data_IF_057364209948
#
_entry.id   IF_057364209948
#
_cell.length_a   1.000
_cell.length_b   1.000
_cell.length_c   1.000
_cell.angle_alpha   90.00
_cell.angle_beta   90.00
_cell.angle_gamma   90.00
#
_symmetry.space_group_name_H-M   'P 1'
#
loop_
_entity.id
_entity.type
_entity.pdbx_description
1 polymer ?
#
# COMPACT_ATOMS: atom_id res chain seq x y z
N UNK A 1 -2.09 -13.21 -9.02
CA UNK A 1 -1.24 -12.36 -9.13
C UNK A 1 -0.37 -12.09 -8.12
N UNK A 2 1.14 -11.75 -8.54
CA UNK A 2 2.18 -11.72 -7.59
C UNK A 2 1.83 -10.29 -6.93
N UNK A 3 2.08 -10.34 -5.29
CA UNK A 3 2.20 -8.98 -4.83
C UNK A 3 2.79 -7.62 -5.06
N UNK A 4 4.34 -8.20 -5.90
CA UNK A 4 5.07 -7.35 -6.64
C UNK A 4 3.81 -6.27 -7.54
N UNK A 5 3.23 -7.08 -8.03
CA UNK A 5 2.64 -6.38 -9.31
C UNK A 5 1.22 -5.11 -8.76
N UNK A 6 0.86 -5.81 -7.74
CA UNK A 6 -0.49 -5.31 -6.92
C UNK A 6 0.22 -3.61 -6.76
N UNK A 7 1.48 -3.90 -5.75
CA UNK A 7 2.09 -2.69 -5.02
C UNK A 7 2.78 -1.84 -6.35
N UNK A 8 3.06 -2.38 -8.00
CA UNK A 8 3.40 -1.47 -8.67
C UNK A 8 2.00 -0.68 -9.63
N UNK A 9 0.83 -1.48 -9.76
CA UNK A 9 0.03 -0.74 -9.58
C UNK A 9 -0.56 0.11 -8.76
N UNK A 10 -0.81 -0.07 -7.35
CA UNK A 10 -1.29 0.53 -6.18
C UNK A 10 -0.33 2.00 -6.38
N UNK A 11 1.13 2.25 -6.74
CA UNK A 11 2.04 3.42 -6.90
C UNK A 11 1.98 4.02 -8.01
N UNK A 12 1.04 3.70 -9.37
CA UNK A 12 0.89 4.24 -10.36
C UNK A 12 -0.73 5.16 -10.38
N UNK A 13 -1.26 4.22 -9.42
CA UNK A 13 -2.99 4.71 -8.80
C UNK A 13 -2.75 5.76 -8.01
N UNK A 14 -1.89 5.69 -6.91
CA UNK A 14 -1.26 6.75 -6.70
C UNK A 14 -0.80 8.11 -6.72
N UNK A 15 0.33 7.37 -7.69
CA UNK A 15 0.83 8.84 -8.77
C UNK A 15 -0.56 9.57 -9.62
N UNK A 16 -1.18 8.63 -9.98
CA UNK A 16 -2.38 9.38 -10.59
C UNK A 16 -3.16 10.36 -10.07
N UNK A 17 -3.48 9.96 -9.11
CA UNK A 17 -4.64 10.46 -7.69
C UNK A 17 -3.79 11.64 -7.50
N UNK A 18 -2.50 11.88 -6.65
CA UNK A 18 -1.54 12.98 -6.63
C UNK A 18 -1.61 13.72 -7.33
N UNK A 19 -1.61 13.15 -9.09
CA UNK A 19 -0.97 14.34 -10.22
C UNK A 19 -2.62 14.96 -10.50
N UNK A 20 -3.73 14.46 -9.71
CA UNK A 20 -5.15 15.12 -9.95
C UNK A 20 -5.25 16.01 -8.53
N UNK A 21 -4.22 16.49 -7.55
CA UNK A 21 -3.94 17.20 -6.94
C UNK A 21 -5.16 16.55 -5.90
N UNK A 22 -5.53 15.56 -5.43
CA UNK A 22 -6.17 14.47 -4.64
C UNK A 22 -5.47 13.36 -3.89
N UNK A 23 -6.13 14.09 -2.79
CA UNK A 23 -4.68 12.68 -1.36
C UNK A 23 -5.29 11.18 -2.00
N UNK A 24 -4.54 10.31 -2.18
CA UNK A 24 -4.56 9.22 -2.25
C UNK A 24 -5.11 7.98 -1.26
N UNK A 25 -6.45 8.21 -1.29
CA UNK A 25 -7.00 7.21 -0.31
C UNK A 25 -7.50 5.88 -0.64
N UNK A 26 -7.48 4.87 0.11
CA UNK A 26 -8.28 3.54 -0.41
C UNK A 26 -9.30 3.84 -1.40
N UNK A 27 -10.12 4.31 -1.55
CA UNK A 27 -11.30 4.83 -2.15
C UNK A 27 -10.90 4.91 -3.92
N UNK A 28 -9.98 6.39 -3.63
CA UNK A 28 -9.64 7.12 -4.86
C UNK A 28 -8.41 6.26 -5.85
N UNK A 29 -7.45 5.48 -4.81
CA UNK A 29 -6.36 4.69 -5.67
C UNK A 29 -7.14 3.43 -5.64
N UNK A 30 -8.10 2.50 -5.09
CA UNK A 30 -8.90 1.68 -5.99
C UNK A 30 -9.36 1.73 -6.93
N UNK A 31 -10.35 2.98 -6.78
CA UNK A 31 -11.15 3.83 -8.69
C UNK A 31 -10.00 3.65 -9.94
N UNK A 32 -9.15 4.47 -9.19
CA UNK A 32 -7.66 4.41 -10.36
C UNK A 32 -7.21 3.31 -10.54
N UNK A 33 -7.22 2.39 -9.83
CA UNK A 33 -6.11 0.65 -10.11
C UNK A 33 -7.28 0.19 -11.44
N UNK A 34 -6.57 -0.63 -12.41
CA UNK A 34 -6.70 -1.33 -13.18
C UNK A 34 -6.88 -2.87 -13.09
N UNK A 35 -7.74 -3.57 -12.76
CA UNK A 35 -8.83 -3.46 -12.31
C UNK A 35 -9.14 -2.72 -11.24
N UNK A 36 -10.55 -1.88 -10.81
CA UNK A 36 -11.22 -1.11 -9.84
C UNK A 36 -11.20 -1.78 -8.71
N UNK A 37 -10.39 -1.73 -7.71
CA UNK A 37 -10.31 -2.28 -6.58
C UNK A 37 -11.68 -1.42 -5.58
N UNK A 38 -12.67 -1.86 -5.06
CA UNK A 38 -12.87 -1.08 -3.92
C UNK A 38 -11.82 -0.96 -2.73
N UNK A 39 -11.98 -0.07 -1.92
CA UNK A 39 -11.90 0.00 -1.09
C UNK A 39 -11.72 -0.87 0.25
N UNK A 40 -12.38 -1.25 0.16
CA UNK A 40 -12.26 -2.99 1.79
C UNK A 40 -11.64 -3.66 1.10
N UNK A 41 -11.78 -4.30 -0.35
CA UNK A 41 -10.86 -5.18 -0.76
C UNK A 41 -9.23 -4.84 -0.98
N UNK A 42 -8.85 -3.39 -1.29
CA UNK A 42 -7.49 -3.13 -0.69
C UNK A 42 -7.77 -3.75 0.65
N UNK A 43 -7.99 -3.41 1.18
CA UNK A 43 -7.38 -3.32 2.96
C UNK A 43 -8.09 -4.76 3.22
N UNK A 44 -8.51 -5.84 2.55
CA UNK A 44 -8.65 -7.39 2.81
C UNK A 44 -7.49 -7.78 2.51
N UNK A 45 -6.84 -7.63 0.89
CA UNK A 45 -5.88 -7.66 0.37
C UNK A 45 -4.55 -7.30 1.08
N UNK A 46 -4.47 -6.48 1.32
CA UNK A 46 -3.08 -5.72 2.26
C UNK A 46 -3.23 -6.78 3.54
N UNK A 47 -4.44 -6.71 4.06
CA UNK A 47 -4.60 -7.98 5.69
C UNK A 47 -3.87 -8.93 5.36
N UNK A 48 -4.33 -9.39 4.28
CA UNK A 48 -3.91 -11.01 4.08
C UNK A 48 -2.42 -11.12 3.77
N UNK A 49 -2.12 -10.07 3.04
CA UNK A 49 -0.65 -10.37 1.94
C UNK A 49 0.18 -9.78 2.97
N UNK A 50 -0.15 -8.87 4.05
CA UNK A 50 0.89 -7.66 4.98
C UNK A 50 2.19 -8.09 4.89
N UNK A 51 2.46 -9.47 5.68
CA UNK A 51 4.01 -9.89 5.68
C UNK A 51 4.83 -9.77 4.66
N UNK A 52 4.33 -10.17 3.45
CA UNK A 52 5.23 -9.99 2.30
C UNK A 52 5.23 -8.88 1.88
N UNK A 53 3.87 -7.74 1.99
CA UNK A 53 3.70 -6.35 1.59
C UNK A 53 4.94 -5.34 2.40
N UNK A 54 5.11 -5.92 4.37
CA UNK A 54 6.35 -5.33 4.83
C UNK A 54 7.94 -6.00 4.53
N UNK A 55 7.68 -6.97 3.88
CA UNK A 55 8.71 -7.59 3.23
C UNK A 55 9.57 -7.16 1.99
N UNK A 56 8.49 -6.86 1.17
CA UNK A 56 9.35 -6.11 0.21
C UNK A 56 9.63 -4.45 0.13
N UNK A 57 8.42 -4.10 1.54
CA UNK A 57 8.99 -2.41 1.44
C UNK A 57 10.04 -2.65 2.23
N UNK A 58 10.50 -3.51 3.32
CA UNK A 58 11.87 -3.29 3.70
C UNK A 58 12.88 -4.36 2.90
N UNK A 59 13.00 -4.48 1.74
CA UNK A 59 13.94 -5.20 0.85
C UNK A 59 13.86 -4.01 -0.20
N UNK A 60 13.35 -3.35 -0.63
CA UNK A 60 13.24 -2.09 -1.29
C UNK A 60 12.48 -0.77 -1.38
N UNK A 61 13.20 -0.21 -0.24
CA UNK A 61 12.95 1.08 0.67
C UNK A 61 13.21 2.08 -0.75
N UNK A 62 13.65 2.23 -1.24
CA UNK A 62 13.45 3.00 -3.08
C UNK A 62 12.36 2.87 -3.49
N UNK A 63 11.71 1.68 -3.61
CA UNK A 63 10.59 1.50 -4.26
C UNK A 63 9.32 1.94 -3.67
N UNK A 64 8.29 2.33 -4.54
CA UNK A 64 6.70 2.89 -3.97
C UNK A 64 6.88 3.92 -3.26
N UNK A 65 7.87 5.01 -3.22
CA UNK A 65 8.23 6.22 -2.05
C UNK A 65 6.73 6.90 -2.34
N UNK A 66 6.07 6.77 -3.10
CA UNK A 66 4.55 7.77 -3.29
C UNK A 66 3.57 7.02 -2.87
N UNK A 67 3.52 5.59 -2.78
CA UNK A 67 2.67 5.20 -2.06
C UNK A 67 3.05 5.43 -0.60
N UNK A 68 4.20 4.90 -0.08
CA UNK A 68 4.67 4.99 1.39
C UNK A 68 4.09 6.48 2.13
N UNK A 69 4.38 7.38 0.81
CA UNK A 69 4.51 8.95 1.55
C UNK A 69 3.13 9.12 1.44
N UNK A 70 2.00 8.99 0.74
CA UNK A 70 0.72 9.55 0.27
C UNK A 70 -0.53 8.62 0.99
N UNK A 71 0.04 6.90 0.87
CA UNK A 71 -0.77 6.24 0.67
C UNK A 71 -1.36 5.73 2.76
N UNK A 72 -2.05 6.52 3.35
CA UNK A 72 -2.29 6.13 4.68
C UNK A 72 -2.56 5.06 5.41
N UNK A 73 -3.30 3.90 4.85
CA UNK A 73 -3.52 2.43 4.75
C UNK A 73 -1.93 1.85 4.76
N UNK A 74 -0.93 2.03 3.92
CA UNK A 74 0.35 1.55 4.14
C UNK A 74 1.09 1.90 5.32
N UNK A 75 1.03 3.29 5.43
CA UNK A 75 1.79 3.79 6.85
C UNK A 75 1.24 3.33 7.88
N UNK A 76 -0.52 3.19 7.94
CA UNK A 76 -0.35 2.52 9.29
C UNK A 76 0.23 1.06 9.15
N UNK A 77 0.11 0.40 8.07
CA UNK A 77 0.53 -1.22 8.22
C UNK A 77 2.27 -1.20 8.89
N UNK A 78 3.10 -0.12 8.12
CA UNK A 78 4.28 -0.11 8.75
C UNK A 78 4.42 0.48 10.44
N UNK A 79 3.63 1.25 10.78
CA UNK A 79 3.29 1.69 11.91
C UNK A 79 3.93 0.79 12.94
N UNK A 80 2.41 -0.63 12.47
CA UNK A 80 1.66 -1.31 13.74
C UNK A 80 3.01 -2.47 13.74
N UNK A 81 3.78 -2.71 12.47
CA UNK A 81 5.04 -3.59 12.59
C UNK A 81 6.23 -3.26 13.70
N UNK A 82 6.52 -1.79 14.14
CA UNK A 82 7.39 -1.40 15.06
C UNK A 82 6.89 -2.18 16.67
N UNK A 83 5.31 -2.16 16.90
CA UNK A 83 4.56 -2.17 18.36
C UNK A 83 4.95 -3.87 18.07
N UNK A 84 4.89 -4.69 16.97
CA UNK A 84 4.07 -6.17 17.11
C UNK A 84 5.75 -6.86 17.75
N UNK A 85 7.10 -6.01 17.02
CA UNK A 85 8.19 -7.00 17.09
C UNK A 85 8.69 -6.47 18.55
N UNK A 86 8.38 -5.76 19.43
CA UNK A 86 8.26 -5.19 20.50
C UNK A 86 8.20 -6.04 21.75
N UNK A 87 7.23 -7.21 21.36
CA UNK A 87 6.11 -8.39 22.21
C UNK A 87 7.46 -9.72 22.06
N UNK A 88 8.29 -10.17 21.19
CA UNK A 88 8.89 -11.31 20.90
C UNK A 88 10.34 -11.24 21.28
N UNK A 89 10.94 -10.48 22.49
CA UNK A 89 12.44 -10.32 22.86
C UNK A 89 12.11 -11.08 24.35
#
# INVERSE_FOLDING_TARGET
MKIYQWLDRVEEAVKTVISGHENPTGALVGKAMQPSVSAPAISDMMNKQKQKILILLNEFPDRWQQTRNHFKPLQNLLIRKDFDESKSA
#
